data_IF_119215897177
#
_entry.id   IF_119215897177
#
_cell.length_a   1.000
_cell.length_b   1.000
_cell.length_c   1.000
_cell.angle_alpha   90.00
_cell.angle_beta   90.00
_cell.angle_gamma   90.00
#
_symmetry.space_group_name_H-M   'P 1'
#
loop_
_entity.id
_entity.type
_entity.pdbx_description
1 polymer ?
#
# COMPACT_ATOMS: atom_id res chain seq x y z
N UNK A 1 64.07 17.74 42.98
CA UNK A 1 62.59 17.27 42.53
C UNK A 1 62.31 17.60 41.43
N UNK A 2 62.41 16.82 39.90
CA UNK A 2 62.05 16.52 38.72
C UNK A 2 60.21 16.61 38.20
N UNK A 3 60.16 17.44 37.86
CA UNK A 3 58.41 17.22 37.20
C UNK A 3 58.75 16.93 36.07
N UNK A 4 57.85 15.70 35.60
CA UNK A 4 57.84 14.87 34.45
C UNK A 4 56.22 15.01 33.73
N UNK A 5 55.75 15.82 32.65
CA UNK A 5 54.61 15.68 32.25
C UNK A 5 54.53 16.06 30.90
N UNK A 6 55.13 15.09 29.63
CA UNK A 6 53.88 14.38 29.57
C UNK A 6 52.95 15.04 27.69
N UNK A 7 53.89 14.07 26.40
CA UNK A 7 53.29 13.80 25.64
C UNK A 7 52.19 13.72 25.24
N UNK A 8 51.40 14.05 24.16
CA UNK A 8 50.16 13.45 23.85
C UNK A 8 48.84 14.38 23.45
N UNK A 9 48.31 15.09 22.55
CA UNK A 9 47.58 14.35 21.84
C UNK A 9 46.76 14.95 20.48
N UNK A 10 46.81 14.31 19.53
CA UNK A 10 46.86 14.56 18.16
C UNK A 10 45.52 14.97 18.03
N UNK A 11 45.07 16.07 16.81
CA UNK A 11 43.88 16.66 16.72
C UNK A 11 43.42 16.13 16.68
N UNK A 12 41.94 15.49 16.86
CA UNK A 12 40.78 14.72 16.39
C UNK A 12 40.20 15.31 14.87
N UNK A 13 40.56 14.87 14.39
CA UNK A 13 40.26 14.66 12.85
C UNK A 13 38.54 13.93 12.49
N UNK A 14 37.77 14.26 13.29
CA UNK A 14 36.61 13.18 12.77
C UNK A 14 36.10 13.42 11.73
N UNK A 15 36.09 12.14 11.24
CA UNK A 15 35.92 11.78 9.74
C UNK A 15 34.12 11.33 9.87
N UNK A 16 33.26 12.02 9.85
CA UNK A 16 31.85 11.76 9.81
C UNK A 16 31.65 11.18 8.35
N UNK A 17 32.05 9.39 8.15
CA UNK A 17 31.35 9.20 6.56
C UNK A 17 30.40 8.70 6.94
N UNK A 18 29.95 9.60 5.97
CA UNK A 18 27.91 9.20 6.00
C UNK A 18 27.71 7.48 5.57
N UNK A 19 27.20 7.12 6.24
CA UNK A 19 26.63 5.99 6.09
C UNK A 19 25.07 6.17 4.94
N UNK A 20 25.42 6.14 3.70
CA UNK A 20 24.52 6.39 2.70
C UNK A 20 24.57 5.11 2.51
N UNK A 21 23.19 4.35 3.66
CA UNK A 21 22.75 3.00 2.88
C UNK A 21 21.46 3.37 1.64
N UNK A 22 21.78 2.84 0.98
CA UNK A 22 21.04 3.03 0.01
C UNK A 22 19.42 2.23 0.41
N UNK A 23 18.44 2.92 0.41
CA UNK A 23 17.50 2.26 0.66
C UNK A 23 16.72 1.82 0.00
N UNK A 24 17.27 0.12 -0.28
CA UNK A 24 16.50 -1.09 -1.25
C UNK A 24 15.03 -1.00 -1.52
N UNK A 25 14.83 -0.12 -2.55
CA UNK A 25 13.44 -0.88 -2.78
C UNK A 25 13.50 -1.53 -2.77
N UNK A 26 12.21 -2.58 -1.76
CA UNK A 26 12.15 -3.75 -2.10
C UNK A 26 10.73 -4.17 -3.31
N UNK A 27 11.06 -5.14 -4.13
CA UNK A 27 10.56 -5.36 -4.63
C UNK A 27 9.22 -6.39 -4.44
N UNK A 28 8.12 -6.08 -4.87
CA UNK A 28 6.64 -6.48 -4.39
C UNK A 28 6.36 -7.71 -6.07
N UNK A 29 6.52 -9.02 -5.53
CA UNK A 29 6.22 -10.09 -6.41
C UNK A 29 5.30 -10.43 -6.53
N UNK A 30 3.95 -10.61 -6.95
CA UNK A 30 2.58 -10.91 -6.89
C UNK A 30 1.86 -11.68 -8.40
N UNK A 31 1.15 -12.59 -8.24
CA UNK A 31 0.47 -13.60 -9.08
C UNK A 31 -0.59 -13.61 -8.56
N UNK A 32 -1.89 -12.84 -9.09
CA UNK A 32 -2.93 -13.04 -9.22
C UNK A 32 -3.91 -14.25 -9.51
N UNK A 33 -4.96 -15.09 -8.89
CA UNK A 33 -5.61 -15.96 -9.43
C UNK A 33 -7.16 -16.37 -9.42
N UNK A 34 -7.69 -16.46 -10.19
CA UNK A 34 -9.70 -16.83 -9.92
C UNK A 34 -9.45 -17.99 -9.18
N UNK A 35 -10.05 -17.44 -7.83
CA UNK A 35 -10.41 -18.76 -6.70
C UNK A 35 -12.03 -18.80 -6.48
N UNK A 36 -12.90 -20.20 -6.21
CA UNK A 36 -14.04 -20.25 -6.90
C UNK A 36 -14.72 -19.96 -5.48
N UNK A 37 -15.83 -19.49 -5.33
CA UNK A 37 -16.58 -19.29 -3.73
C UNK A 37 -16.20 -20.58 -2.66
N UNK A 38 -16.38 -21.39 -3.44
CA UNK A 38 -16.30 -22.78 -2.59
C UNK A 38 -15.23 -23.10 -2.26
N UNK A 39 -14.27 -22.62 -2.37
CA UNK A 39 -12.85 -22.43 -1.13
C UNK A 39 -12.27 -21.29 -0.52
N UNK A 40 -13.60 -20.09 -0.53
CA UNK A 40 -13.47 -19.17 0.46
C UNK A 40 -13.49 -19.23 1.85
N UNK A 41 -13.09 -18.88 2.77
CA UNK A 41 -13.50 -19.36 4.66
C UNK A 41 -14.63 -18.62 4.77
N UNK A 42 -15.66 -19.32 5.51
CA UNK A 42 -17.16 -18.83 5.67
C UNK A 42 -16.89 -17.37 6.27
N UNK A 43 -15.99 -17.42 7.02
CA UNK A 43 -16.01 -15.69 7.83
C UNK A 43 -15.60 -14.49 6.77
N UNK A 44 -15.14 -15.00 5.59
CA UNK A 44 -14.96 -13.97 4.62
C UNK A 44 -16.28 -13.89 3.33
N UNK A 45 -16.54 -15.03 3.49
CA UNK A 45 -18.46 -14.94 2.45
C UNK A 45 -19.29 -14.38 3.42
N UNK A 46 -19.34 -14.35 5.17
CA UNK A 46 -20.29 -13.81 5.76
C UNK A 46 -19.87 -12.16 5.49
N UNK A 47 -18.52 -11.62 5.96
CA UNK A 47 -18.53 -10.30 5.97
C UNK A 47 -18.66 -9.55 5.02
N UNK A 48 -18.65 -10.28 3.59
CA UNK A 48 -19.16 -9.81 2.12
C UNK A 48 -20.74 -10.21 2.18
N UNK A 49 -21.28 -11.10 2.94
CA UNK A 49 -22.69 -11.05 2.60
C UNK A 49 -23.69 -9.95 3.44
N UNK A 50 -22.90 -9.89 4.82
CA UNK A 50 -23.43 -8.91 5.68
C UNK A 50 -23.00 -7.58 4.99
N UNK A 51 -22.09 -7.08 4.70
CA UNK A 51 -22.02 -5.88 4.23
C UNK A 51 -22.39 -5.09 2.90
N UNK A 52 -22.14 -6.06 1.86
CA UNK A 52 -23.11 -5.52 0.47
C UNK A 52 -24.09 -6.67 0.15
N UNK A 53 -25.18 -5.84 -0.48
CA UNK A 53 -26.55 -6.18 -0.94
C UNK A 53 -26.40 -6.54 -2.20
N UNK A 54 -26.72 -7.84 -2.98
CA UNK A 54 -26.93 -8.06 -4.19
C UNK A 54 -25.83 -7.53 -5.21
N UNK A 55 -24.62 -8.00 -4.63
CA UNK A 55 -23.77 -7.81 -5.76
C UNK A 55 -22.85 -8.91 -6.10
N UNK A 56 -22.13 -8.75 -7.19
CA UNK A 56 -21.02 -9.42 -7.53
C UNK A 56 -20.00 -9.42 -7.01
N UNK A 57 -19.44 -10.74 -6.84
CA UNK A 57 -18.26 -10.41 -6.56
C UNK A 57 -17.15 -11.71 -7.19
N UNK A 58 -16.16 -11.02 -7.41
CA UNK A 58 -14.72 -11.80 -8.44
C UNK A 58 -14.17 -12.18 -7.12
N UNK A 59 -13.45 -13.13 -6.73
CA UNK A 59 -12.55 -14.12 -5.91
C UNK A 59 -11.27 -14.48 -6.51
N UNK A 60 -10.03 -13.94 -6.22
CA UNK A 60 -8.93 -13.69 -6.64
C UNK A 60 -7.73 -14.45 -4.95
N UNK A 61 -6.50 -15.19 -5.62
CA UNK A 61 -5.75 -15.71 -4.16
C UNK A 61 -4.59 -14.72 -4.93
N UNK A 62 -3.71 -13.62 -4.17
CA UNK A 62 -2.72 -13.42 -4.51
C UNK A 62 -1.76 -14.12 -3.75
N UNK A 63 -0.41 -14.37 -4.62
CA UNK A 63 0.64 -14.96 -3.88
C UNK A 63 1.38 -14.05 -3.94
N UNK A 64 2.25 -13.55 -2.62
CA UNK A 64 3.44 -12.64 -2.37
C UNK A 64 4.50 -13.41 -1.81
N UNK A 65 5.61 -12.93 -1.93
CA UNK A 65 6.80 -13.54 -1.31
C UNK A 65 6.80 -13.88 0.86
N UNK A 66 5.88 -13.22 1.04
CA UNK A 66 5.70 -12.65 2.29
C UNK A 66 3.94 -13.80 2.65
N UNK A 67 3.59 -14.45 2.02
CA UNK A 67 2.21 -15.15 1.93
C UNK A 67 1.11 -15.43 0.46
N UNK A 68 0.08 -15.60 1.19
CA UNK A 68 -1.23 -15.66 0.00
C UNK A 68 -2.48 -15.31 0.94
N UNK A 69 -2.92 -13.99 0.24
CA UNK A 69 -4.31 -13.76 0.90
C UNK A 69 -5.49 -14.19 -0.74
N UNK A 70 -6.59 -13.38 0.36
CA UNK A 70 -7.90 -13.80 -1.01
C UNK A 70 -8.57 -12.68 -0.43
N UNK A 71 -8.89 -12.03 -2.35
CA UNK A 71 -9.30 -10.89 -2.66
C UNK A 71 -10.41 -10.70 -2.94
N UNK A 72 -11.61 -9.85 -2.13
CA UNK A 72 -12.73 -10.03 -2.76
C UNK A 72 -13.34 -8.59 -3.74
N UNK A 73 -13.07 -8.89 -5.33
CA UNK A 73 -13.23 -7.27 -5.58
C UNK A 73 -14.96 -7.61 -6.37
N UNK A 74 -15.77 -6.20 -6.35
CA UNK A 74 -16.84 -6.05 -6.27
C UNK A 74 -17.00 -4.19 -6.61
N UNK A 75 -18.15 -4.32 -7.37
CA UNK A 75 -19.14 -3.22 -7.33
C UNK A 75 -20.47 -3.33 -6.42
N UNK A 76 -20.15 -1.88 -5.64
CA UNK A 76 -21.42 -1.32 -5.38
C UNK A 76 -22.04 -0.03 -5.31
N UNK A 77 -23.19 0.67 -5.28
CA UNK A 77 -23.33 1.96 -5.03
C UNK A 77 -22.15 2.79 -5.86
N UNK A 78 -22.10 2.06 -7.34
CA UNK A 78 -21.16 2.79 -7.65
C UNK A 78 -19.78 2.94 -7.94
N UNK A 79 -19.23 2.60 -6.47
CA UNK A 79 -17.73 2.46 -5.75
C UNK A 79 -17.32 0.59 -6.54
N UNK A 80 -15.77 0.87 -6.38
CA UNK A 80 -15.62 -0.58 -6.90
C UNK A 80 -14.40 -0.59 -5.50
N UNK A 81 -14.80 -1.75 -5.15
CA UNK A 81 -13.70 -2.40 -3.51
C UNK A 81 -13.59 -3.36 -3.92
N UNK A 82 -12.07 -3.81 -3.04
CA UNK A 82 -11.28 -4.26 -3.38
C UNK A 82 -11.22 -4.72 -1.51
N UNK A 83 -11.65 -6.01 -1.38
CA UNK A 83 -11.43 -6.52 0.09
C UNK A 83 -10.17 -7.70 0.60
N UNK A 84 -9.70 -7.39 1.46
CA UNK A 84 -8.54 -8.11 1.50
C UNK A 84 -8.44 -9.28 2.92
N UNK A 85 -8.57 -10.47 2.60
CA UNK A 85 -8.79 -11.62 3.37
C UNK A 85 -7.30 -12.16 3.82
N UNK A 86 -7.07 -12.90 5.35
CA UNK A 86 -6.55 -14.06 5.08
C UNK A 86 -6.84 -15.07 4.81
N UNK A 87 -5.86 -16.20 4.63
CA UNK A 87 -6.53 -17.17 4.23
C UNK A 87 -7.53 -18.36 5.15
N UNK A 88 -7.51 -17.16 6.26
CA UNK A 88 -8.22 -18.01 7.52
C UNK A 88 -9.74 -17.15 7.81
N UNK A 89 -9.94 -16.20 6.84
CA UNK A 89 -10.96 -15.49 6.47
C UNK A 89 -11.05 -13.86 7.20
N UNK A 90 -10.11 -13.53 7.69
CA UNK A 90 -9.81 -12.39 8.44
C UNK A 90 -9.61 -11.21 7.72
N UNK A 91 -10.31 -10.22 8.38
CA UNK A 91 -10.14 -9.31 6.95
C UNK A 91 -8.95 -8.33 7.29
N UNK A 92 -8.26 -7.99 6.72
CA UNK A 92 -7.63 -7.03 6.42
C UNK A 92 -7.37 -5.79 6.31
N UNK A 93 -7.67 -5.66 4.95
CA UNK A 93 -8.23 -4.72 4.90
C UNK A 93 -9.66 -3.78 3.82
N UNK A 94 -10.15 -2.47 3.35
CA UNK A 94 -10.94 -2.16 2.26
C UNK A 94 -10.48 -1.15 1.37
N UNK A 95 -9.98 -1.82 0.13
CA UNK A 95 -9.62 -0.71 -0.91
C UNK A 95 -11.01 0.03 -1.47
N UNK A 96 -10.74 1.22 -1.85
CA UNK A 96 -12.00 1.98 -2.65
C UNK A 96 -11.38 2.56 -3.58
N UNK A 97 -11.32 2.07 -4.92
CA UNK A 97 -10.98 2.75 -6.25
C UNK A 97 -11.40 4.52 -6.04
N UNK A 98 -10.60 5.10 -6.26
CA UNK A 98 -10.89 6.58 -6.05
C UNK A 98 -9.66 7.32 -6.79
N UNK A 99 -10.59 8.54 -7.64
CA UNK A 99 -9.70 9.06 -8.57
C UNK A 99 -8.49 10.07 -8.19
N UNK A 100 -7.62 10.03 -8.42
CA UNK A 100 -6.18 10.63 -7.55
C UNK A 100 -6.84 12.33 -7.50
N UNK A 101 -7.68 13.21 -8.02
CA UNK A 101 -8.29 14.34 -7.77
C UNK A 101 -9.27 14.45 -7.08
N UNK A 102 -9.94 13.38 -6.21
CA UNK A 102 -10.72 13.69 -5.28
C UNK A 102 -10.43 13.48 -3.89
N UNK A 103 -8.43 13.21 -3.98
CA UNK A 103 -7.68 12.94 -2.32
C UNK A 103 -8.00 14.89 -2.31
N UNK A 104 -8.36 14.80 -0.61
CA UNK A 104 -7.95 16.52 -0.14
C UNK A 104 -7.13 16.98 -0.90
N UNK A 105 -6.91 17.77 -0.86
CA UNK A 105 -6.27 19.11 -1.72
C UNK A 105 -4.56 18.95 -1.54
N UNK A 106 -4.88 19.44 -0.12
CA UNK A 106 -3.37 19.29 0.97
C UNK A 106 -2.37 17.93 0.92
N UNK A 107 -3.38 17.05 0.87
CA UNK A 107 -2.43 15.38 0.68
C UNK A 107 -2.24 15.06 -0.46
N UNK A 108 -3.22 15.52 -1.70
CA UNK A 108 -2.56 15.18 -3.20
C UNK A 108 -1.52 16.14 -3.28
N UNK A 109 -1.27 17.22 -2.70
CA UNK A 109 0.06 18.42 -3.24
C UNK A 109 1.03 17.70 -2.85
N UNK A 110 0.87 17.27 -1.05
CA UNK A 110 2.51 16.45 -0.49
C UNK A 110 2.62 15.41 -1.00
N UNK A 111 1.72 14.15 -1.63
CA UNK A 111 2.21 12.99 -2.29
C UNK A 111 2.64 13.23 -3.80
N UNK A 112 1.55 14.48 -4.10
CA UNK A 112 2.50 14.90 -5.80
C UNK A 112 3.78 15.25 -5.50
N UNK A 113 4.39 16.08 -4.29
CA UNK A 113 5.56 16.60 -4.28
C UNK A 113 6.79 15.32 -4.07
N UNK A 114 6.10 14.53 -3.32
CA UNK A 114 6.90 13.08 -2.77
C UNK A 114 6.84 12.07 -3.82
N UNK A 115 6.13 11.54 -4.91
CA UNK A 115 6.27 11.35 -6.21
C UNK A 115 7.42 12.30 -7.19
N UNK A 116 7.71 13.56 -6.90
CA UNK A 116 8.28 14.44 -7.76
C UNK A 116 10.16 14.07 -7.23
N UNK A 117 9.68 14.10 -5.71
CA UNK A 117 11.02 13.94 -5.00
C UNK A 117 11.96 12.40 -4.87
N UNK A 118 11.03 11.64 -5.56
CA UNK A 118 10.88 9.80 -5.29
C UNK A 118 11.77 9.75 -6.88
N UNK A 119 10.48 9.89 -7.90
CA UNK A 119 11.00 9.77 -9.09
C UNK A 119 11.67 10.57 -10.26
N UNK A 120 12.44 10.36 -11.42
CA UNK A 120 12.41 11.60 -12.43
C UNK A 120 11.19 12.31 -13.63
N UNK A 121 10.55 10.58 -13.47
CA UNK A 121 9.20 11.02 -13.72
C UNK A 121 8.20 9.86 -13.62
N UNK A 122 6.83 10.34 -13.64
CA UNK A 122 5.78 9.36 -12.95
C UNK A 122 4.29 10.00 -13.82
N UNK A 123 3.40 8.59 -13.95
CA UNK A 123 2.00 8.67 -14.19
C UNK A 123 1.38 7.74 -13.40
N UNK A 124 0.49 8.37 -12.38
CA UNK A 124 -0.26 8.36 -11.48
C UNK A 124 -1.68 6.82 -12.32
N UNK A 125 -1.27 5.93 -12.10
CA UNK A 125 -2.64 4.50 -12.92
C UNK A 125 -3.57 4.68 -12.32
N UNK A 126 -3.19 4.24 -10.72
CA UNK A 126 -4.65 3.75 -9.84
C UNK A 126 -4.44 4.43 -8.74
N UNK A 127 -5.61 4.68 -8.20
CA UNK A 127 -5.52 5.04 -6.56
C UNK A 127 -6.38 4.57 -5.71
N UNK A 128 -6.12 4.03 -5.07
CA UNK A 128 -7.08 3.09 -3.68
C UNK A 128 -7.08 3.97 -2.65
N UNK A 129 -8.10 4.38 -1.74
CA UNK A 129 -8.30 4.93 -0.50
C UNK A 129 -8.04 3.22 0.34
N UNK A 130 -7.20 3.37 1.33
CA UNK A 130 -7.51 1.81 1.84
C UNK A 130 -7.69 2.16 3.65
N UNK A 131 -9.13 1.46 3.94
CA UNK A 131 -9.13 1.44 5.20
C UNK A 131 -8.80 0.26 6.05
N UNK A 132 -7.99 0.05 7.06
CA UNK A 132 -7.45 -0.86 7.59
C UNK A 132 -8.58 -0.35 9.28
N UNK A 133 -8.58 -1.59 10.24
CA UNK A 133 -9.15 -1.46 11.13
C UNK A 133 -10.04 -2.54 12.06
N UNK A 134 -10.64 -2.69 13.08
CA UNK A 134 -11.25 -4.13 13.13
C UNK A 134 -12.32 -4.29 12.57
N UNK A 135 -12.55 -5.46 12.59
CA UNK A 135 -14.29 -6.07 11.24
C UNK A 135 -15.38 -5.29 11.51
N UNK A 136 -15.33 -4.91 13.28
CA UNK A 136 -16.72 -4.49 13.33
C UNK A 136 -16.75 -2.85 12.56
N UNK A 137 -15.82 -2.26 13.17
CA UNK A 137 -15.50 -0.48 12.70
C UNK A 137 -15.65 -0.61 11.45
N UNK A 138 -14.92 -1.33 10.16
CA UNK A 138 -14.85 -1.77 9.11
C UNK A 138 -16.29 -1.85 8.42
N UNK A 139 -17.38 -3.06 9.13
CA UNK A 139 -18.39 -2.61 8.77
C UNK A 139 -19.40 -1.87 9.07
N UNK A 140 -18.76 -0.93 10.07
CA UNK A 140 -19.84 0.25 10.09
C UNK A 140 -19.36 1.52 9.30
N UNK A 141 -18.35 1.44 8.94
CA UNK A 141 -17.45 2.78 8.04
C UNK A 141 -18.35 2.30 6.52
N UNK A 142 -18.35 0.90 6.05
CA UNK A 142 -19.82 0.45 5.03
C UNK A 142 -21.11 0.64 5.04
N UNK A 143 -21.21 0.80 6.43
CA UNK A 143 -23.26 0.49 6.56
C UNK A 143 -23.43 2.34 6.38
N UNK A 144 -22.77 3.05 7.19
CA UNK A 144 -22.73 4.22 7.39
C UNK A 144 -22.42 5.45 6.50
N UNK A 145 -21.46 4.79 5.75
CA UNK A 145 -20.72 5.53 4.60
C UNK A 145 -19.72 6.89 5.12
N UNK A 146 -19.48 6.32 6.76
CA UNK A 146 -19.01 7.40 7.68
C UNK A 146 -17.66 6.85 8.41
N UNK A 147 -16.36 6.86 8.46
CA UNK A 147 -15.18 6.69 9.11
C UNK A 147 -15.17 6.62 10.52
N UNK A 148 -15.75 5.68 11.20
CA UNK A 148 -15.68 6.00 12.90
C UNK A 148 -14.04 6.07 13.03
N UNK A 149 -14.05 6.38 14.50
CA UNK A 149 -12.49 6.57 15.32
C UNK A 149 -11.99 5.00 15.34
N UNK A 150 -10.64 4.88 14.85
CA UNK A 150 -9.75 3.67 14.94
C UNK A 150 -10.38 3.01 13.64
N UNK A 151 -11.04 3.50 12.16
CA UNK A 151 -10.53 3.32 10.66
C UNK A 151 -9.36 4.27 10.55
N UNK A 152 -8.10 3.47 10.11
CA UNK A 152 -7.31 4.14 9.70
C UNK A 152 -7.00 4.25 7.98
N UNK A 153 -7.14 5.66 7.76
CA UNK A 153 -6.76 5.66 6.33
C UNK A 153 -5.78 6.03 5.37
N UNK A 154 -5.24 5.22 4.68
CA UNK A 154 -4.25 5.16 3.92
C UNK A 154 -4.65 5.89 2.32
N UNK A 155 -3.23 6.04 1.23
CA UNK A 155 -3.38 6.20 -0.03
C UNK A 155 -2.60 5.14 -0.75
N UNK A 156 -3.16 4.26 -1.83
CA UNK A 156 -2.51 3.15 -2.25
C UNK A 156 -2.38 3.91 -3.67
N UNK A 157 -1.31 3.99 -4.37
CA UNK A 157 -1.11 4.35 -5.20
C UNK A 157 -0.36 3.28 -6.59
N UNK A 158 -0.83 2.84 -7.87
CA UNK A 158 0.02 2.06 -8.87
C UNK A 158 0.62 3.61 -9.59
N UNK A 159 1.75 3.53 -9.40
CA UNK A 159 2.45 4.61 -10.48
C UNK A 159 3.85 3.94 -11.32
N UNK A 160 3.31 4.28 -12.38
CA UNK A 160 4.42 4.31 -13.36
C UNK A 160 5.59 5.11 -13.62
N UNK A 161 6.52 4.90 -13.31
CA UNK A 161 7.56 6.17 -13.07
C UNK A 161 9.00 5.25 -13.57
N UNK A 162 9.76 6.05 -13.55
CA UNK A 162 11.18 6.03 -14.11
C UNK A 162 12.38 6.54 -12.58
N UNK A 163 13.31 5.80 -12.07
CA UNK A 163 13.95 6.34 -11.51
C UNK A 163 15.46 6.15 -12.10
N UNK A 164 15.38 5.61 -12.53
CA UNK A 164 17.16 5.77 -14.00
C UNK A 164 16.38 5.95 -15.25
N UNK A 165 16.97 5.20 -16.29
CA UNK A 165 15.93 5.70 -18.06
C UNK A 165 14.84 4.17 -18.22
N UNK A 166 14.64 3.22 -17.13
CA UNK A 166 13.94 2.27 -17.69
C UNK A 166 12.67 2.65 -16.85
N UNK A 167 11.21 3.19 -17.41
CA UNK A 167 9.92 3.17 -16.96
C UNK A 167 9.46 1.53 -16.26
N UNK A 168 9.18 1.75 -14.97
CA UNK A 168 8.39 0.65 -14.43
C UNK A 168 7.36 1.01 -13.72
N UNK A 169 6.28 -0.41 -12.87
CA UNK A 169 5.45 -0.03 -12.20
C UNK A 169 5.80 -0.16 -10.87
N UNK A 170 5.20 0.88 -9.78
CA UNK A 170 5.46 0.87 -8.45
C UNK A 170 4.43 1.19 -7.94
N UNK A 171 3.92 -0.01 -6.43
CA UNK A 171 3.21 0.58 -5.65
C UNK A 171 3.97 1.70 -4.73
N UNK A 172 3.22 2.31 -3.99
CA UNK A 172 3.27 3.54 -3.19
C UNK A 172 2.78 3.82 -2.52
N UNK A 173 2.60 3.10 -0.82
CA UNK A 173 1.88 3.27 0.03
C UNK A 173 1.93 4.96 1.39
N UNK A 174 0.53 5.86 0.82
CA UNK A 174 0.76 7.09 1.76
C UNK A 174 -0.48 6.80 2.76
N UNK A 175 0.38 7.00 3.98
CA UNK A 175 -0.56 7.95 5.08
C UNK A 175 -1.63 9.05 4.74
N UNK A 176 -2.68 8.39 5.69
CA UNK A 176 -4.11 10.35 4.79
C UNK A 176 -3.75 11.54 5.50
N UNK A 177 -2.16 11.68 5.85
CA UNK A 177 -2.00 13.40 5.44
C UNK A 177 -1.21 13.32 4.30
N UNK A 178 -0.85 11.99 3.47
CA UNK A 178 -0.17 12.43 2.61
C UNK A 178 1.59 12.42 2.63
N UNK A 179 1.92 11.40 3.53
CA UNK A 179 3.45 10.94 3.85
C UNK A 179 3.74 9.71 3.18
N UNK A 180 4.73 9.46 2.70
CA UNK A 180 4.88 7.92 2.44
C UNK A 180 5.36 7.62 2.89
N UNK A 181 5.08 6.10 3.28
CA UNK A 181 5.26 5.16 4.03
C UNK A 181 6.50 3.96 3.42
N UNK A 182 5.80 3.44 1.73
CA UNK A 182 6.12 2.85 1.12
C UNK A 182 6.39 3.31 -0.15
N UNK A 183 7.45 2.53 -1.04
CA UNK A 183 7.44 2.43 -2.00
C UNK A 183 8.07 0.90 -2.97
N UNK A 184 7.66 0.03 -3.82
CA UNK A 184 7.63 -1.15 -3.64
C UNK A 184 7.77 -1.97 -5.31
N UNK A 185 8.66 -1.05 -6.07
CA UNK A 185 8.63 -2.07 -7.32
C UNK A 185 8.16 -3.07 -7.79
N UNK A 186 6.71 -3.29 -8.83
CA UNK A 186 6.30 -4.54 -9.12
C UNK A 186 6.95 -5.02 -9.92
N UNK A 187 6.59 -6.62 -9.24
CA UNK A 187 7.38 -7.82 -10.76
C UNK A 187 6.47 -8.46 -11.34
N UNK A 188 5.00 -7.96 -11.66
CA UNK A 188 4.58 -9.30 -12.04
C UNK A 188 5.23 -10.32 -12.91
N UNK A 189 4.37 -11.86 -12.61
CA UNK A 189 4.28 -12.90 -13.54
C UNK A 189 4.00 -13.01 -14.54
N UNK A 190 4.19 -12.67 -15.74
CA UNK A 190 2.87 -12.63 -17.06
C UNK A 190 1.71 -13.31 -16.98
N UNK A 191 0.57 -12.65 -16.51
CA UNK A 191 -0.70 -13.29 -17.09
C UNK A 191 -1.60 -11.93 -17.02
N UNK A 192 -2.43 -11.77 -17.75
CA UNK A 192 -3.17 -11.36 -18.42
C UNK A 192 -3.94 -9.80 -17.84
N UNK A 193 -3.21 -9.63 -16.72
CA UNK A 193 -4.22 -8.68 -15.79
C UNK A 193 -3.35 -7.31 -16.33
N UNK A 194 -3.96 -6.64 -17.40
CA UNK A 194 -3.32 -5.22 -17.77
C UNK A 194 -4.23 -4.46 -16.18
N UNK A 195 -2.80 -3.87 -15.61
CA UNK A 195 -3.10 -2.42 -15.14
C UNK A 195 -4.07 -1.49 -15.93
N UNK A 196 -4.76 -1.05 -16.00
CA UNK A 196 -5.66 -0.52 -16.84
C UNK A 196 -6.50 0.71 -16.03
#
# INVERSE_FOLDING_TARGET
MANLFSIFNVLRITAFLLWVSPARAQQKFEREYTIKGSQIHPDALKFINESFRNVKVHWYGEESLTGTTIEAKLKSSGKQYSIEFSKGGEIHDIEILTPFKKLPDETRKRITKQLEDEFNSYKVVKTQTQWTGTKDLLKTALAKEELPDGVVVQYELIVRAKKTSLSKYYEVLFEGNGKMKSVHEIIQRNVDNLIY
#
